data_IF_650323542563
#
_entry.id   IF_650323542563
#
_cell.length_a   1.000
_cell.length_b   1.000
_cell.length_c   1.000
_cell.angle_alpha   90.00
_cell.angle_beta   90.00
_cell.angle_gamma   90.00
#
_symmetry.space_group_name_H-M   'P 1'
#
loop_
_entity.id
_entity.type
_entity.pdbx_description
1 polymer ?
#
# COMPACT_ATOMS: atom_id res chain seq x y z
N UNK A 1 3.42 18.74 1.82
CA UNK A 1 4.83 18.81 1.22
C UNK A 1 5.13 17.15 1.27
N UNK A 2 5.64 16.68 -0.23
CA UNK A 2 5.75 15.38 -0.10
C UNK A 2 7.19 15.20 0.34
N UNK A 3 6.84 14.38 1.16
CA UNK A 3 8.33 13.76 2.36
C UNK A 3 9.28 13.36 1.65
N UNK A 4 9.14 12.65 0.24
CA UNK A 4 10.90 12.56 -0.55
C UNK A 4 11.08 13.41 -0.67
N UNK A 5 10.50 15.10 -1.28
CA UNK A 5 11.60 16.59 -0.93
C UNK A 5 12.16 16.09 0.25
N UNK A 6 11.02 16.48 1.24
CA UNK A 6 11.95 17.01 2.75
C UNK A 6 12.90 15.82 3.00
N UNK A 7 13.00 14.45 2.67
CA UNK A 7 14.19 13.87 2.70
C UNK A 7 15.35 14.11 1.99
N UNK A 8 15.24 14.69 0.27
CA UNK A 8 16.18 15.04 -0.50
C UNK A 8 17.18 16.52 -0.07
N UNK A 9 15.97 17.82 0.78
CA UNK A 9 16.41 18.87 0.56
C UNK A 9 16.73 18.92 2.16
N UNK A 10 16.62 18.26 3.30
CA UNK A 10 17.13 17.98 4.20
C UNK A 10 18.04 16.57 5.13
N UNK A 11 18.02 15.65 4.52
CA UNK A 11 18.55 14.51 4.75
C UNK A 11 19.76 14.36 4.76
N UNK A 12 20.87 13.70 5.37
CA UNK A 12 21.96 13.25 5.72
C UNK A 12 22.86 12.71 4.62
N UNK A 13 24.31 12.28 4.76
CA UNK A 13 24.49 11.02 3.79
C UNK A 13 23.82 10.04 3.55
N UNK A 14 24.41 9.60 1.80
CA UNK A 14 22.72 8.99 1.11
C UNK A 14 21.97 8.95 1.14
N UNK A 15 21.26 10.33 1.44
CA UNK A 15 19.57 11.04 1.27
C UNK A 15 19.14 10.68 0.00
N UNK A 16 19.70 10.39 -0.92
CA UNK A 16 19.45 10.39 -2.56
C UNK A 16 18.60 9.09 -2.41
N UNK A 17 19.34 8.34 -1.97
CA UNK A 17 19.20 6.78 -2.02
C UNK A 17 18.21 6.22 -1.12
N UNK A 18 18.05 7.05 0.26
CA UNK A 18 17.36 6.93 1.17
C UNK A 18 15.75 7.12 0.84
N UNK A 19 15.70 8.49 -0.05
CA UNK A 19 14.12 9.03 -0.50
C UNK A 19 13.98 8.31 -1.52
N UNK A 20 14.69 7.60 -1.88
CA UNK A 20 14.04 6.25 -3.22
C UNK A 20 13.89 5.47 -2.63
N UNK A 21 14.28 4.57 -2.13
CA UNK A 21 13.92 3.33 -1.45
C UNK A 21 12.79 3.69 -0.63
N UNK A 22 12.49 5.00 -0.27
CA UNK A 22 10.87 5.52 0.69
C UNK A 22 9.90 5.42 -0.42
N UNK A 23 10.54 6.40 -1.73
CA UNK A 23 9.68 6.46 -2.52
C UNK A 23 9.21 5.05 -3.18
N UNK A 24 10.06 4.81 -3.69
CA UNK A 24 9.64 3.24 -4.02
C UNK A 24 9.11 2.44 -3.45
N UNK A 25 9.32 2.01 -2.10
CA UNK A 25 8.26 1.23 -0.80
C UNK A 25 7.09 1.62 -0.77
N UNK A 26 7.11 3.20 -0.63
CA UNK A 26 5.82 3.75 -0.45
C UNK A 26 4.57 3.65 -1.85
N UNK A 27 5.23 4.04 -3.09
CA UNK A 27 4.47 3.91 -4.47
C UNK A 27 4.07 2.31 -4.76
N UNK A 28 5.22 1.29 -4.70
CA UNK A 28 4.52 0.01 -4.78
C UNK A 28 3.49 -0.61 -3.86
N UNK A 29 3.20 -0.35 -2.50
CA UNK A 29 2.27 -0.37 -1.84
C UNK A 29 1.14 0.39 -2.20
N UNK A 30 1.21 1.49 -2.79
CA UNK A 30 0.24 1.88 -3.59
C UNK A 30 -0.71 1.79 -4.74
N UNK A 31 0.31 0.99 -5.52
CA UNK A 31 -0.02 0.35 -6.83
C UNK A 31 -1.03 -1.33 -6.54
N UNK A 32 -0.06 -1.91 -5.64
CA UNK A 32 -1.27 -3.14 -5.19
C UNK A 32 -2.32 -2.40 -4.17
N UNK A 33 -2.56 -1.51 -3.86
CA UNK A 33 -4.11 -1.03 -3.44
C UNK A 33 -5.14 -0.31 -4.67
N UNK A 34 -4.55 0.36 -5.53
CA UNK A 34 -4.80 0.44 -7.06
C UNK A 34 -5.58 -0.94 -7.45
N UNK A 35 -4.67 -1.82 -7.81
CA UNK A 35 -5.33 -2.82 -8.25
C UNK A 35 -6.24 -3.51 -7.68
N UNK A 36 -6.24 -3.62 -6.20
CA UNK A 36 -7.62 -4.12 -5.53
C UNK A 36 -8.62 -3.04 -5.67
N UNK A 37 -8.64 -1.58 -5.84
CA UNK A 37 -10.21 -1.13 -6.10
C UNK A 37 -10.50 -1.27 -7.58
N UNK A 38 -9.34 -1.34 -8.46
CA UNK A 38 -9.75 -1.47 -9.62
C UNK A 38 -10.76 -2.71 -9.91
N UNK A 39 -10.40 -3.63 -9.67
CA UNK A 39 -11.13 -5.18 -9.67
C UNK A 39 -12.18 -4.49 -8.67
N UNK A 40 -12.55 -4.33 -7.56
CA UNK A 40 -13.76 -4.00 -7.20
C UNK A 40 -14.52 -2.70 -8.00
N UNK A 41 -14.16 -1.81 -8.30
CA UNK A 41 -15.00 -1.03 -9.49
C UNK A 41 -15.22 -1.77 -10.94
N UNK A 42 -14.05 -2.95 -11.25
CA UNK A 42 -14.63 -3.50 -12.63
C UNK A 42 -15.82 -5.15 -12.09
N UNK A 43 -15.77 -4.97 -11.36
CA UNK A 43 -16.86 -5.66 -10.35
C UNK A 43 -18.73 -5.55 -10.16
N UNK A 44 -18.00 -3.71 -9.70
CA UNK A 44 -19.18 -2.80 -8.84
C UNK A 44 -20.14 -2.33 -9.75
N UNK A 45 -19.17 -1.14 -10.77
CA UNK A 45 -19.36 -0.41 -11.28
C UNK A 45 -19.10 0.87 -10.48
N UNK A 46 -19.24 0.29 -9.34
CA UNK A 46 -19.49 1.82 -8.10
C UNK A 46 -18.10 1.65 -7.47
N UNK A 47 -17.68 2.68 -6.35
CA UNK A 47 -16.99 2.76 -5.69
C UNK A 47 -17.28 3.25 -4.49
N UNK A 48 -18.91 3.52 -4.43
CA UNK A 48 -19.42 3.59 -2.87
C UNK A 48 -19.44 2.49 -1.99
N UNK A 49 -18.96 2.79 -0.48
CA UNK A 49 -18.67 2.33 0.51
C UNK A 49 -20.05 1.45 0.71
N UNK A 50 -20.99 2.43 1.22
CA UNK A 50 -22.69 1.79 1.24
C UNK A 50 -22.96 0.91 0.22
N UNK A 51 -23.03 0.85 -0.95
CA UNK A 51 -23.08 -0.15 -1.87
C UNK A 51 -22.06 -1.31 -2.13
N UNK A 52 -20.58 -1.12 -1.63
CA UNK A 52 -19.93 -2.34 -1.61
C UNK A 52 -20.22 -2.89 -0.42
N UNK A 53 -20.53 -2.13 0.91
CA UNK A 53 -21.23 -3.42 2.24
C UNK A 53 -22.65 -3.84 1.74
N UNK A 54 -23.23 -3.68 1.13
CA UNK A 54 -24.63 -4.17 0.88
C UNK A 54 -24.19 -5.83 -0.56
N UNK A 55 -23.03 -5.50 -0.72
CA UNK A 55 -22.99 -5.77 -2.32
C UNK A 55 -22.38 -7.92 -1.65
N UNK A 56 -23.11 -8.27 -1.94
CA UNK A 56 -22.67 -9.78 -2.06
C UNK A 56 -21.91 -10.27 -3.14
N UNK A 57 -20.75 -10.62 -2.40
CA UNK A 57 -19.12 -10.84 -3.28
C UNK A 57 -19.16 -12.32 -3.00
N UNK A 58 -18.57 -12.91 -3.91
CA UNK A 58 -18.34 -14.53 -4.31
C UNK A 58 -17.29 -14.67 -3.46
N UNK A 59 -17.52 -16.03 -2.13
CA UNK A 59 -16.12 -16.24 -1.31
C UNK A 59 -15.28 -16.07 -1.45
N UNK A 60 -14.53 -16.22 -3.06
CA UNK A 60 -13.38 -16.88 -3.79
C UNK A 60 -12.99 -15.28 -3.77
N UNK A 61 -13.75 -14.10 -4.31
CA UNK A 61 -13.80 -13.38 -4.89
C UNK A 61 -13.26 -12.09 -3.44
N UNK A 62 -13.76 -12.68 -2.30
CA UNK A 62 -13.72 -12.00 -1.44
C UNK A 62 -12.51 -12.41 -0.51
N UNK A 63 -12.12 -12.97 -0.23
CA UNK A 63 -10.41 -13.78 -0.56
C UNK A 63 -9.42 -13.02 -0.87
N UNK A 64 -9.70 -13.01 -2.44
CA UNK A 64 -8.82 -12.12 -3.20
C UNK A 64 -8.39 -10.65 -2.97
N UNK A 65 -9.63 -9.86 -3.10
CA UNK A 65 -9.79 -8.89 -2.20
C UNK A 65 -9.13 -8.74 -0.76
N UNK A 66 -9.65 -9.57 0.17
CA UNK A 66 -8.57 -9.86 1.06
C UNK A 66 -7.08 -9.55 1.35
N UNK A 67 -6.74 -10.49 0.77
CA UNK A 67 -5.27 -10.72 0.47
C UNK A 67 -5.05 -9.62 -0.40
N UNK A 68 -5.42 -9.40 -1.58
CA UNK A 68 -5.23 -8.03 -1.43
C UNK A 68 -4.49 -6.63 -1.10
N UNK A 69 -5.51 -6.40 -0.01
CA UNK A 69 -5.32 -5.66 1.11
C UNK A 69 -4.48 -5.50 2.32
N UNK A 70 -4.59 -7.04 2.64
CA UNK A 70 -3.55 -7.57 3.58
C UNK A 70 -2.15 -7.24 3.12
N UNK A 71 -1.37 -7.56 1.63
CA UNK A 71 -0.42 -7.22 0.81
C UNK A 71 -0.34 -6.25 1.08
N UNK A 72 -0.87 -5.07 0.69
CA UNK A 72 -0.81 -3.48 0.78
C UNK A 72 -0.20 -3.15 2.27
N UNK A 73 -0.77 -3.75 3.11
CA UNK A 73 -0.10 -3.96 4.78
C UNK A 73 0.67 -4.13 5.13
N UNK A 74 1.08 -5.61 4.72
CA UNK A 74 2.40 -6.23 4.83
C UNK A 74 3.24 -5.46 4.28
N UNK A 75 3.20 -4.79 3.13
CA UNK A 75 4.45 -3.89 1.96
C UNK A 75 4.44 -2.42 2.97
N UNK A 76 3.75 -2.29 3.63
CA UNK A 76 4.00 -0.46 4.57
C UNK A 76 3.95 -0.64 5.90
N UNK A 77 3.63 -1.51 7.16
CA UNK A 77 4.09 -2.09 8.11
C UNK A 77 5.16 -3.37 7.95
N UNK A 78 5.99 -2.56 8.49
CA UNK A 78 7.81 -3.18 8.59
C UNK A 78 7.48 -4.02 9.61
N UNK A 79 6.80 -5.14 9.33
CA UNK A 79 6.88 -6.79 10.22
C UNK A 79 7.98 -7.33 11.21
N UNK A 80 9.21 -6.51 10.33
CA UNK A 80 10.80 -6.91 10.50
C UNK A 80 11.25 -5.83 11.31
N UNK A 81 11.09 -4.87 11.46
CA UNK A 81 11.72 -3.52 12.13
C UNK A 81 12.27 -3.67 13.46
N UNK A 82 11.96 -5.06 14.22
CA UNK A 82 12.50 -5.04 15.45
C UNK A 82 14.15 -6.21 15.80
N UNK A 83 14.20 -6.68 14.96
CA UNK A 83 15.51 -7.64 14.69
C UNK A 83 16.83 -6.74 14.22
N UNK A 84 16.78 -5.80 13.53
CA UNK A 84 17.84 -5.25 12.50
C UNK A 84 18.72 -3.58 13.94
N UNK A 85 18.01 -3.32 15.39
CA UNK A 85 17.76 -2.61 15.71
C UNK A 85 18.87 -3.17 16.92
N UNK A 86 19.14 -4.20 17.23
CA UNK A 86 19.63 -4.70 18.18
C UNK A 86 21.17 -5.44 17.89
N UNK A 87 21.84 -4.55 16.79
CA UNK A 87 22.91 -5.26 16.81
C UNK A 87 23.90 -3.87 16.20
#
# INVERSE_FOLDING_TARGET
MPLFLLIVLFGSDNKVRASLYWFLYTFLGSLFLLLAILTISSLMGTTDFDALFKANFNSTTQYYLFAGILFTFAVKTPTIFLLIVDY
#
